data_IF_498423338644
#
_entry.id   IF_498423338644
#
_cell.length_a   1.000
_cell.length_b   1.000
_cell.length_c   1.000
_cell.angle_alpha   90.00
_cell.angle_beta   90.00
_cell.angle_gamma   90.00
#
_symmetry.space_group_name_H-M   'P 1'
#
loop_
_entity.id
_entity.type
_entity.pdbx_description
1 polymer ?
#
# COMPACT_ATOMS: atom_id res chain seq x y z
N UNK A 1 -7.06 0.23 56.31
CA UNK A 1 -7.92 -1.74 56.59
C UNK A 1 -9.14 -1.56 57.03
N UNK A 2 -9.74 -2.01 55.76
CA UNK A 2 -11.40 -2.48 56.19
C UNK A 2 -11.77 -3.64 55.45
N UNK A 3 -12.86 -4.37 56.16
CA UNK A 3 -12.47 -5.76 56.05
C UNK A 3 -13.99 -6.07 54.70
N UNK A 4 -13.78 -7.28 54.11
CA UNK A 4 -14.35 -8.06 53.46
C UNK A 4 -16.27 -8.82 54.11
N UNK A 5 -16.63 -9.24 53.18
CA UNK A 5 -17.46 -10.16 52.85
C UNK A 5 -18.64 -9.86 51.94
N UNK A 6 -18.78 -10.34 50.87
CA UNK A 6 -19.51 -11.46 50.52
C UNK A 6 -20.74 -11.97 50.31
N UNK A 7 -21.22 -12.35 48.80
CA UNK A 7 -22.83 -12.58 48.85
C UNK A 7 -23.18 -12.11 47.73
N UNK A 8 -23.90 -12.37 46.93
CA UNK A 8 -23.87 -13.69 45.97
C UNK A 8 -25.02 -13.23 44.47
N UNK A 9 -24.32 -14.02 43.29
CA UNK A 9 -25.16 -14.46 42.18
C UNK A 9 -26.63 -13.87 42.07
N UNK A 10 -26.34 -13.81 40.79
CA UNK A 10 -27.19 -13.98 39.75
C UNK A 10 -27.00 -14.38 38.44
N UNK A 11 -27.00 -15.38 37.73
CA UNK A 11 -27.06 -16.12 36.66
C UNK A 11 -27.80 -15.72 35.43
N UNK A 12 -26.84 -16.65 34.55
CA UNK A 12 -27.36 -16.76 33.31
C UNK A 12 -28.17 -15.85 32.29
N UNK A 13 -28.05 -15.45 31.33
CA UNK A 13 -27.79 -15.63 29.75
C UNK A 13 -26.87 -15.64 28.80
N UNK A 14 -26.23 -16.64 28.32
CA UNK A 14 -25.50 -16.87 27.82
C UNK A 14 -26.40 -16.93 26.23
N UNK A 15 -26.37 -16.12 25.52
CA UNK A 15 -26.98 -15.88 23.85
C UNK A 15 -26.14 -16.36 23.21
N UNK A 16 -25.27 -17.63 23.23
CA UNK A 16 -25.47 -17.93 21.42
C UNK A 16 -25.73 -18.04 20.34
N UNK A 17 -25.61 -16.73 20.12
CA UNK A 17 -25.28 -16.30 18.57
C UNK A 17 -25.07 -16.69 18.01
N UNK A 18 -25.04 -18.10 16.83
CA UNK A 18 -24.73 -18.31 16.26
C UNK A 18 -25.00 -17.61 14.63
N UNK A 19 -24.35 -16.19 15.28
CA UNK A 19 -24.46 -15.18 13.34
C UNK A 19 -23.13 -15.71 12.56
N UNK A 20 -23.13 -16.36 11.46
CA UNK A 20 -22.67 -16.55 10.53
C UNK A 20 -22.13 -15.04 10.08
N UNK A 21 -20.80 -14.85 10.68
CA UNK A 21 -20.34 -14.16 10.23
C UNK A 21 -19.99 -13.80 8.27
N UNK A 22 -20.37 -12.80 8.08
CA UNK A 22 -20.29 -12.79 6.38
C UNK A 22 -19.06 -12.60 5.74
N UNK A 23 -18.07 -13.31 5.57
CA UNK A 23 -16.87 -13.50 4.89
C UNK A 23 -16.99 -12.02 3.52
N UNK A 24 -16.81 -11.42 3.78
CA UNK A 24 -16.53 -10.24 2.73
C UNK A 24 -15.90 -11.06 1.01
N UNK A 25 -15.94 -12.13 1.09
CA UNK A 25 -15.80 -12.39 0.00
C UNK A 25 -16.39 -13.21 -1.15
N UNK A 26 -17.85 -13.35 -0.76
CA UNK A 26 -19.21 -13.84 -1.19
C UNK A 26 -20.17 -12.91 -1.72
N UNK A 27 -19.96 -11.86 -2.61
CA UNK A 27 -20.76 -11.20 -3.37
C UNK A 27 -21.20 -11.75 -4.67
N UNK A 28 -22.13 -12.73 -4.49
CA UNK A 28 -22.97 -13.36 -6.11
C UNK A 28 -23.69 -11.62 -7.05
N UNK A 29 -23.44 -11.97 -8.03
CA UNK A 29 -23.83 -10.51 -8.86
C UNK A 29 -24.98 -10.67 -8.52
N UNK A 30 -25.60 -9.28 -7.77
CA UNK A 30 -26.91 -9.11 -8.50
C UNK A 30 -26.61 -7.97 -8.64
N UNK A 31 -27.20 -7.64 -10.29
CA UNK A 31 -26.86 -6.38 -10.90
C UNK A 31 -27.69 -5.19 -10.02
N UNK A 32 -26.13 -4.42 -9.63
CA UNK A 32 -26.36 -3.23 -9.34
C UNK A 32 -26.73 -1.81 -10.41
N UNK A 33 -27.21 -0.97 -10.35
CA UNK A 33 -27.21 0.25 -11.26
C UNK A 33 -25.75 0.64 -11.55
N UNK A 34 -25.89 1.22 -12.91
CA UNK A 34 -24.76 1.71 -13.28
C UNK A 34 -24.10 2.91 -12.46
N UNK A 35 -22.92 3.10 -11.86
CA UNK A 35 -22.27 4.00 -11.60
C UNK A 35 -21.97 5.51 -12.31
N UNK A 36 -22.37 6.80 -12.32
CA UNK A 36 -22.00 7.96 -13.28
C UNK A 36 -20.46 7.79 -13.47
N UNK A 37 -19.81 8.57 -14.60
CA UNK A 37 -18.45 7.99 -14.78
C UNK A 37 -18.01 8.70 -14.38
N UNK A 38 -16.43 8.64 -13.46
CA UNK A 38 -15.69 9.04 -12.52
C UNK A 38 -14.79 10.05 -14.01
N UNK A 39 -14.28 10.55 -13.48
CA UNK A 39 -13.24 11.48 -14.42
C UNK A 39 -11.76 9.51 -14.82
N UNK A 40 -12.06 9.96 -16.20
CA UNK A 40 -11.23 9.27 -16.81
C UNK A 40 -9.75 9.01 -16.77
N UNK A 41 -9.11 8.23 -16.39
CA UNK A 41 -7.21 8.12 -16.10
C UNK A 41 -6.68 7.95 -17.36
N UNK A 42 -6.09 9.42 -17.77
CA UNK A 42 -4.99 9.40 -19.21
C UNK A 42 -4.27 8.40 -19.60
N UNK A 43 -4.39 6.90 -18.44
CA UNK A 43 -3.64 5.87 -18.98
C UNK A 43 -4.59 4.56 -19.58
N UNK A 44 -3.67 3.93 -20.54
CA UNK A 44 -4.44 2.72 -20.93
C UNK A 44 -5.07 2.22 -20.67
N UNK A 45 -5.92 2.09 -20.25
CA UNK A 45 -7.01 1.27 -19.19
C UNK A 45 -7.19 0.00 -19.95
N UNK A 46 -6.50 -1.23 -18.45
CA UNK A 46 -5.97 -2.52 -18.23
C UNK A 46 -6.74 -3.09 -17.59
N UNK A 47 -7.27 -4.40 -17.74
CA UNK A 47 -8.34 -5.09 -16.69
C UNK A 47 -7.05 -5.67 -16.10
N UNK A 48 -7.03 -6.26 -14.76
CA UNK A 48 -6.79 -6.53 -13.50
C UNK A 48 -5.43 -7.62 -14.30
N UNK A 49 -4.55 -7.98 -13.48
CA UNK A 49 -3.92 -8.98 -13.92
C UNK A 49 -4.24 -10.59 -14.19
N UNK A 50 -4.24 -11.45 -14.98
CA UNK A 50 -4.54 -12.70 -15.55
C UNK A 50 -6.10 -12.29 -15.78
N UNK A 51 -6.88 -11.32 -15.50
CA UNK A 51 -8.51 -10.74 -15.95
C UNK A 51 -8.24 -11.42 -17.55
N UNK A 52 -7.54 -10.58 -18.25
CA UNK A 52 -7.19 -11.03 -20.10
C UNK A 52 -7.37 -12.30 -20.41
N UNK A 53 -6.67 -13.07 -19.45
CA UNK A 53 -7.14 -14.36 -19.57
C UNK A 53 -8.69 -15.14 -19.98
N UNK A 54 -9.37 -14.03 -19.20
CA UNK A 54 -10.75 -14.53 -19.15
C UNK A 54 -11.46 -14.14 -20.46
N UNK A 55 -12.10 -14.55 -21.26
CA UNK A 55 -13.49 -14.49 -22.36
C UNK A 55 -14.27 -12.93 -22.38
N UNK A 56 -13.68 -12.32 -21.39
CA UNK A 56 -14.54 -11.04 -20.85
C UNK A 56 -15.73 -10.21 -21.95
N UNK A 57 -16.48 -9.70 -21.61
CA UNK A 57 -17.44 -9.14 -22.47
C UNK A 57 -17.01 -7.67 -22.15
N UNK A 58 -17.50 -6.67 -23.12
CA UNK A 58 -17.58 -5.54 -23.49
C UNK A 58 -17.88 -4.79 -22.17
N UNK A 59 -19.46 -5.00 -21.77
CA UNK A 59 -19.58 -4.68 -20.45
C UNK A 59 -18.98 -5.20 -18.81
N UNK A 60 -18.98 -6.71 -18.97
CA UNK A 60 -17.75 -6.81 -18.11
C UNK A 60 -16.52 -5.68 -18.07
N UNK A 61 -15.69 -6.15 -18.99
CA UNK A 61 -14.59 -4.86 -18.97
C UNK A 61 -15.02 -3.25 -18.53
N UNK A 62 -16.17 -2.75 -18.95
CA UNK A 62 -16.82 -1.57 -19.07
C UNK A 62 -17.18 -0.94 -17.27
N UNK A 63 -17.50 -2.68 -16.72
CA UNK A 63 -18.29 -2.64 -14.96
C UNK A 63 -16.25 -2.64 -14.59
N UNK A 64 -15.60 -3.26 -14.56
CA UNK A 64 -14.04 -3.44 -13.83
C UNK A 64 -14.02 -2.20 -14.19
N UNK A 65 -13.35 -1.14 -15.17
CA UNK A 65 -13.07 -0.17 -15.16
C UNK A 65 -13.55 1.19 -14.57
N UNK A 66 -15.09 1.14 -14.24
CA UNK A 66 -15.37 1.62 -13.51
C UNK A 66 -15.52 1.52 -11.59
N UNK A 67 -15.15 0.31 -11.77
CA UNK A 67 -14.80 -0.20 -10.25
C UNK A 67 -13.18 0.25 -9.83
N UNK A 68 -12.83 0.22 -10.77
CA UNK A 68 -11.09 0.59 -10.38
C UNK A 68 -11.41 2.28 -10.39
N UNK A 69 -12.22 2.94 -10.99
CA UNK A 69 -11.66 4.35 -11.33
C UNK A 69 -12.54 4.67 -9.82
N UNK A 70 -13.36 4.22 -9.16
CA UNK A 70 -13.74 4.79 -8.25
C UNK A 70 -12.77 4.47 -6.50
N UNK A 71 -12.64 3.17 -7.29
CA UNK A 71 -11.38 3.01 -5.86
C UNK A 71 -9.71 3.56 -5.82
N UNK A 72 -9.42 3.72 -7.26
CA UNK A 72 -8.59 4.49 -7.48
C UNK A 72 -8.18 5.93 -6.64
N UNK A 73 -9.35 6.76 -6.61
CA UNK A 73 -9.39 7.99 -6.07
C UNK A 73 -9.60 8.15 -4.69
N UNK A 74 -10.18 6.99 -3.66
CA UNK A 74 -10.10 6.90 -2.69
C UNK A 74 -8.86 6.24 -2.11
N UNK A 75 -7.98 5.66 -3.08
CA UNK A 75 -6.52 5.00 -2.79
C UNK A 75 -5.97 6.24 -2.94
N UNK A 76 -5.66 7.20 -3.54
CA UNK A 76 -5.20 8.19 -3.69
C UNK A 76 -5.31 9.51 -2.54
N UNK A 77 -6.51 9.39 -2.10
CA UNK A 77 -6.44 10.09 -0.93
C UNK A 77 -6.14 9.59 0.02
N UNK A 78 -6.34 8.19 1.07
CA UNK A 78 -5.80 7.22 1.73
C UNK A 78 -4.03 7.35 1.65
N UNK A 79 -3.68 7.46 0.51
CA UNK A 79 -1.97 7.34 0.32
C UNK A 79 -1.39 8.81 1.13
N UNK A 80 -2.59 9.65 0.42
CA UNK A 80 -1.72 11.18 0.47
C UNK A 80 -1.84 11.32 2.08
N UNK A 81 -2.79 10.96 2.99
CA UNK A 81 -3.00 10.87 4.24
C UNK A 81 -2.12 10.30 5.02
N UNK A 82 -1.74 9.11 4.72
CA UNK A 82 -0.53 8.27 4.89
C UNK A 82 0.66 8.91 4.28
N UNK A 83 1.05 9.25 3.83
CA UNK A 83 2.05 10.61 3.80
C UNK A 83 2.28 11.47 4.49
N UNK A 84 1.13 12.32 4.70
CA UNK A 84 0.78 13.32 5.63
C UNK A 84 1.46 12.90 7.22
N UNK A 85 0.40 11.38 7.75
CA UNK A 85 1.09 11.15 9.19
C UNK A 85 2.22 10.52 9.25
N UNK A 86 2.63 10.36 8.01
CA UNK A 86 4.40 9.73 7.98
C UNK A 86 5.42 11.15 8.41
N UNK A 87 4.99 12.36 8.07
CA UNK A 87 5.79 13.23 8.28
C UNK A 87 5.24 14.13 9.39
N UNK A 88 4.30 14.01 10.11
CA UNK A 88 4.19 14.41 11.08
C UNK A 88 4.50 13.52 12.49
N UNK A 89 4.25 11.93 11.75
CA UNK A 89 5.09 10.85 13.12
C UNK A 89 6.64 11.44 12.87
N UNK A 90 7.38 11.64 11.49
CA UNK A 90 8.73 11.51 11.44
C UNK A 90 9.84 12.88 12.00
N UNK A 91 9.00 14.17 11.96
CA UNK A 91 8.81 15.34 12.49
C UNK A 91 8.91 15.30 14.10
N UNK A 92 7.57 14.44 14.80
CA UNK A 92 7.62 14.37 16.29
C UNK A 92 9.13 13.46 16.67
N UNK A 93 9.43 12.26 16.00
CA UNK A 93 10.74 11.74 15.96
C UNK A 93 11.85 12.40 16.63
N UNK A 94 11.83 13.29 15.20
CA UNK A 94 13.10 14.82 15.14
C UNK A 94 12.86 15.35 16.56
N UNK A 95 11.64 15.87 16.89
CA UNK A 95 11.37 16.51 17.66
C UNK A 95 12.08 16.36 19.12
N UNK A 96 11.93 15.37 19.75
CA UNK A 96 12.55 14.32 20.68
C UNK A 96 13.87 14.36 20.84
N UNK A 97 15.07 14.38 20.08
CA UNK A 97 16.17 15.06 19.66
C UNK A 97 16.61 16.53 20.44
N UNK A 98 17.81 16.30 21.01
CA UNK A 98 18.94 17.39 21.14
C UNK A 98 19.14 18.18 19.82
N UNK A 99 19.48 19.62 20.27
CA UNK A 99 19.61 20.76 18.89
C UNK A 99 20.86 19.43 18.28
N UNK A 100 22.24 19.26 19.03
CA UNK A 100 23.07 18.53 18.79
C UNK A 100 23.16 17.10 17.77
N UNK A 101 22.37 16.44 18.41
CA UNK A 101 21.73 15.07 18.11
C UNK A 101 21.09 15.33 16.57
N UNK A 102 20.16 16.53 16.31
CA UNK A 102 19.89 17.06 15.06
C UNK A 102 20.66 17.36 14.17
N UNK A 103 21.95 17.88 14.25
CA UNK A 103 22.91 18.20 13.58
C UNK A 103 23.53 17.25 13.17
N UNK A 104 23.92 15.79 13.66
CA UNK A 104 24.37 14.84 13.62
C UNK A 104 23.84 13.90 12.47
N UNK A 105 22.51 14.43 12.69
CA UNK A 105 21.22 13.23 12.12
C UNK A 105 21.43 13.53 10.71
N UNK A 106 21.68 14.75 10.62
CA UNK A 106 21.74 15.64 9.15
C UNK A 106 22.71 15.41 8.16
N UNK A 107 23.53 14.99 9.19
CA UNK A 107 25.35 15.09 8.50
C UNK A 107 25.30 13.32 8.16
N UNK A 108 24.84 12.54 8.74
CA UNK A 108 24.78 11.27 8.89
C UNK A 108 23.66 10.73 7.52
N UNK A 109 22.30 11.73 7.46
CA UNK A 109 21.84 11.43 6.29
C UNK A 109 22.36 12.13 4.74
N UNK A 110 22.66 13.05 4.64
CA UNK A 110 23.28 13.73 3.31
C UNK A 110 24.29 12.91 3.19
N UNK A 111 25.15 12.55 3.90
CA UNK A 111 26.27 11.19 3.31
C UNK A 111 25.67 10.16 3.23
N UNK A 112 24.78 9.84 3.38
CA UNK A 112 24.06 8.25 3.23
C UNK A 112 23.50 8.83 1.90
N UNK A 113 22.85 9.85 1.40
CA UNK A 113 22.88 10.00 0.07
C UNK A 113 23.51 9.85 -0.82
N UNK A 114 24.60 10.54 -0.24
CA UNK A 114 26.02 10.34 -1.27
C UNK A 114 26.57 9.05 -2.10
N UNK A 115 26.78 8.46 -0.78
CA UNK A 115 27.03 7.10 -0.48
C UNK A 115 25.91 5.86 -1.70
N UNK A 116 24.25 6.55 -1.49
CA UNK A 116 23.55 5.71 -2.52
C UNK A 116 23.73 5.79 -4.37
N UNK A 117 24.31 7.25 -4.40
CA UNK A 117 24.44 8.23 -5.59
C UNK A 117 25.69 7.38 -5.85
N UNK A 118 26.94 7.30 -5.45
CA UNK A 118 27.97 6.43 -5.75
C UNK A 118 27.71 5.08 -5.81
N UNK A 119 27.21 4.21 -5.13
CA UNK A 119 26.71 2.91 -5.38
C UNK A 119 26.32 2.37 -6.51
N UNK A 120 24.88 3.68 -6.91
CA UNK A 120 24.54 3.43 -7.80
C UNK A 120 25.10 3.51 -9.36
N UNK A 121 26.20 4.49 -9.41
CA UNK A 121 27.17 4.45 -10.35
C UNK A 121 27.95 3.58 -10.35
N UNK A 122 28.34 3.19 -9.65
CA UNK A 122 29.32 1.63 -10.18
C UNK A 122 28.51 0.52 -9.89
N UNK A 123 27.30 0.32 -9.82
CA UNK A 123 26.43 -0.81 -10.20
C UNK A 123 26.36 -0.79 -11.94
N UNK A 124 25.95 0.82 -12.21
CA UNK A 124 25.99 0.95 -14.15
C UNK A 124 27.16 0.62 -14.54
N UNK A 125 28.31 1.04 -13.95
CA UNK A 125 29.75 0.65 -14.46
C UNK A 125 29.48 -0.73 -14.38
N UNK A 126 29.76 -1.02 -13.39
CA UNK A 126 29.61 -2.66 -13.75
C UNK A 126 28.87 -3.49 -14.73
N UNK A 127 27.87 -3.01 -14.59
CA UNK A 127 26.45 -3.37 -15.80
C UNK A 127 27.44 -3.11 -16.84
N UNK A 128 27.45 -1.99 -17.49
CA UNK A 128 28.68 -1.22 -19.06
C UNK A 128 29.77 -2.45 -19.17
N UNK A 129 30.46 -2.93 -17.99
CA UNK A 129 32.12 -3.86 -18.25
C UNK A 129 31.38 -5.15 -18.60
N UNK A 130 30.55 -5.25 -17.42
CA UNK A 130 29.87 -6.54 -17.91
C UNK A 130 29.55 -6.69 -19.98
N UNK A 131 28.35 -5.97 -20.08
CA UNK A 131 28.32 -5.93 -21.44
C UNK A 131 29.24 -6.19 -22.47
N UNK A 132 30.12 -5.26 -22.52
CA UNK A 132 31.28 -4.87 -23.36
C UNK A 132 32.27 -6.05 -23.35
N UNK A 133 32.24 -6.90 -22.48
CA UNK A 133 32.75 -7.90 -22.11
C UNK A 133 32.48 -8.76 -22.90
N UNK A 134 31.29 -9.30 -22.68
CA UNK A 134 30.56 -10.14 -22.97
C UNK A 134 29.94 -10.37 -24.92
N UNK A 135 29.82 -9.07 -25.07
CA UNK A 135 30.28 -8.78 -26.50
C UNK A 135 31.32 -8.69 -27.27
N UNK A 136 32.38 -9.13 -26.81
CA UNK A 136 34.07 -9.60 -27.18
C UNK A 136 33.83 -10.64 -27.62
N UNK A 137 33.55 -11.42 -26.88
CA UNK A 137 33.56 -12.66 -26.22
C UNK A 137 32.74 -13.69 -27.28
N UNK A 138 31.25 -13.12 -27.94
CA UNK A 138 30.64 -13.32 -28.75
C UNK A 138 30.86 -13.09 -30.48
N UNK A 139 31.69 -12.30 -30.50
CA UNK A 139 32.25 -11.58 -31.84
C UNK A 139 33.81 -12.47 -32.37
N UNK A 140 34.44 -13.56 -31.83
CA UNK A 140 35.21 -14.24 -32.06
C UNK A 140 34.98 -15.65 -32.12
#
# INVERSE_FOLDING_TARGET
MSRVRVAAVVSAALAVVAGVFPSPFSVIAKDAPAAKPGAQSDGPRRVPQHFGKLDLTGDQKTRIYAIQDQYEHRIDALLKEIEDLKLQRDGEIESVLSAGQRSELKKILDQAKVERVQRSRETEAAKKAYDAIKKKAEKK
#
